data_IF_722654965472
#
_entry.id   IF_722654965472
#
_cell.length_a   1.000
_cell.length_b   1.000
_cell.length_c   1.000
_cell.angle_alpha   90.00
_cell.angle_beta   90.00
_cell.angle_gamma   90.00
#
_symmetry.space_group_name_H-M   'P 1'
#
loop_
_entity.id
_entity.type
_entity.pdbx_description
1 polymer ?
#
# COMPACT_ATOMS: atom_id res chain seq x y z
N UNK A 1 6.20 15.82 47.59
CA UNK A 1 5.19 15.27 46.26
C UNK A 1 5.95 14.87 45.01
N UNK A 2 6.63 14.28 44.86
CA UNK A 2 7.38 13.57 43.62
C UNK A 2 6.70 13.96 42.07
N UNK A 3 7.24 14.57 41.57
CA UNK A 3 6.76 14.78 40.03
C UNK A 3 7.31 13.99 39.49
N UNK A 4 6.50 12.85 38.96
CA UNK A 4 7.12 11.76 37.87
C UNK A 4 6.84 12.43 36.18
N UNK A 5 7.88 13.13 35.86
CA UNK A 5 8.22 13.40 34.21
C UNK A 5 8.44 12.58 33.75
N UNK A 6 6.90 11.81 33.17
CA UNK A 6 6.51 10.87 32.06
C UNK A 6 7.17 11.97 31.02
N UNK A 7 8.19 11.41 30.61
CA UNK A 7 9.37 11.81 29.23
C UNK A 7 8.27 10.80 28.24
N UNK A 8 7.70 11.56 27.54
CA UNK A 8 7.36 10.71 26.24
C UNK A 8 8.21 11.35 25.18
N UNK A 9 9.04 10.36 24.88
CA UNK A 9 9.75 10.30 23.86
C UNK A 9 8.91 9.88 22.41
N UNK A 10 8.97 11.51 21.80
CA UNK A 10 8.19 11.28 19.92
C UNK A 10 9.53 10.56 19.74
N UNK A 11 8.95 9.54 19.13
CA UNK A 11 10.17 9.37 18.23
C UNK A 11 10.01 9.40 16.31
N UNK A 12 10.38 10.76 15.85
CA UNK A 12 10.26 10.82 14.97
C UNK A 12 10.81 9.72 13.55
N UNK A 13 9.67 9.63 12.93
CA UNK A 13 9.67 8.33 11.38
C UNK A 13 10.15 9.79 10.16
N UNK A 14 11.56 9.06 9.98
CA UNK A 14 11.75 9.57 8.36
C UNK A 14 11.58 8.39 7.32
N UNK A 15 10.43 8.31 6.73
CA UNK A 15 10.06 7.11 5.95
C UNK A 15 11.11 6.33 5.02
N UNK A 16 12.28 6.81 4.77
CA UNK A 16 13.13 6.57 3.88
C UNK A 16 14.52 5.93 4.39
N UNK A 17 13.72 4.41 4.81
CA UNK A 17 14.95 3.05 5.12
C UNK A 17 15.66 3.15 3.64
N UNK A 18 17.32 3.96 3.77
CA UNK A 18 17.68 3.29 2.66
C UNK A 18 17.34 2.12 1.82
N UNK A 19 16.58 2.13 0.52
CA UNK A 19 16.25 0.89 -0.11
C UNK A 19 17.44 0.72 -1.10
N UNK A 20 18.08 0.26 -1.26
CA UNK A 20 19.92 0.21 -1.87
C UNK A 20 19.02 -1.50 -2.51
N UNK A 21 18.69 -1.71 -3.45
CA UNK A 21 18.67 -2.59 -4.31
C UNK A 21 17.37 -2.86 -5.64
N UNK A 22 17.14 -1.78 -6.86
CA UNK A 22 16.40 -2.21 -7.88
C UNK A 22 14.98 -2.83 -7.02
N UNK A 23 14.18 -1.70 -6.55
CA UNK A 23 12.91 -2.15 -6.55
C UNK A 23 11.89 -0.73 -6.35
N UNK A 24 10.99 -1.43 -6.59
CA UNK A 24 9.68 -0.29 -6.44
C UNK A 24 9.00 0.21 -5.14
N UNK A 25 8.33 0.66 -4.70
CA UNK A 25 7.76 1.15 -3.32
C UNK A 25 6.78 2.52 -3.66
N UNK A 26 6.10 1.73 -2.59
CA UNK A 26 4.47 2.61 -2.95
C UNK A 26 4.03 3.17 -1.07
N UNK A 27 4.08 4.48 -0.81
CA UNK A 27 3.80 4.47 0.10
C UNK A 27 2.73 5.35 0.41
N UNK A 28 1.81 4.70 1.13
CA UNK A 28 0.55 5.53 1.83
C UNK A 28 0.73 6.65 3.04
N UNK A 29 0.10 8.25 2.61
CA UNK A 29 0.18 8.75 3.43
C UNK A 29 -0.69 9.49 4.20
N UNK A 30 -1.48 9.10 5.22
CA UNK A 30 -2.62 9.70 6.27
C UNK A 30 -2.16 10.58 6.90
N UNK A 31 -0.77 11.40 6.14
CA UNK A 31 -1.19 13.05 7.08
C UNK A 31 -1.85 14.08 5.80
N UNK A 32 -2.09 13.40 5.03
CA UNK A 32 -2.48 14.62 3.76
C UNK A 32 -4.20 14.36 3.25
N UNK A 33 -4.86 13.31 3.53
CA UNK A 33 -5.95 12.77 3.19
C UNK A 33 -7.19 12.20 4.40
N UNK A 34 -8.28 12.11 4.08
CA UNK A 34 -8.87 10.69 5.15
C UNK A 34 -9.15 9.31 4.83
N UNK A 35 -8.80 8.45 5.42
CA UNK A 35 -9.52 7.47 5.03
C UNK A 35 -11.12 6.77 5.49
N UNK A 36 -11.21 7.67 6.12
CA UNK A 36 -12.57 7.79 7.33
C UNK A 36 -13.46 8.81 6.82
N UNK A 37 -14.76 9.07 7.60
CA UNK A 37 -15.09 10.11 7.71
C UNK A 37 -15.77 10.49 5.98
N UNK A 38 -15.81 9.80 4.91
CA UNK A 38 -16.08 10.25 3.36
C UNK A 38 -17.42 10.18 3.81
N UNK A 39 -18.87 11.03 4.01
CA UNK A 39 -20.06 11.41 3.75
C UNK A 39 -20.91 10.96 2.33
N UNK A 40 -21.20 9.93 2.23
CA UNK A 40 -21.72 9.13 1.00
C UNK A 40 -23.04 9.76 0.76
N UNK A 41 -23.38 11.07 1.29
CA UNK A 41 -24.50 11.78 1.07
C UNK A 41 -24.83 13.04 0.66
N UNK A 42 -23.68 13.82 0.80
CA UNK A 42 -23.74 15.35 0.68
C UNK A 42 -24.11 15.38 -0.77
N UNK A 43 -24.75 15.55 -0.93
CA UNK A 43 -25.92 16.39 -2.22
C UNK A 43 -25.63 17.89 -2.27
N UNK A 44 -25.73 18.47 -0.89
CA UNK A 44 -25.10 19.86 -0.52
C UNK A 44 -23.96 20.61 -1.86
N UNK A 45 -24.48 21.54 -3.00
CA UNK A 45 -23.68 22.38 -3.47
C UNK A 45 -22.73 23.12 -2.83
N UNK A 46 -22.06 22.89 -1.57
CA UNK A 46 -20.80 23.50 -0.64
C UNK A 46 -19.65 23.23 -1.49
N UNK A 47 -19.60 22.68 -2.63
CA UNK A 47 -18.19 22.43 -2.89
C UNK A 47 -17.66 21.53 -2.76
N UNK A 48 -17.60 20.77 -1.93
CA UNK A 48 -16.18 20.30 -1.08
C UNK A 48 -16.29 18.61 -1.83
N UNK A 49 -17.31 17.96 -2.58
CA UNK A 49 -17.41 17.07 -3.41
C UNK A 49 -18.42 16.92 -4.23
N UNK A 50 -19.09 17.03 -5.38
CA UNK A 50 -19.78 17.20 -5.56
C UNK A 50 -20.96 16.18 -5.55
N UNK A 51 -21.63 15.16 -5.51
CA UNK A 51 -22.15 13.81 -5.96
C UNK A 51 -22.92 13.85 -7.50
N UNK A 52 -22.02 13.33 -8.63
CA UNK A 52 -22.50 13.69 -10.02
C UNK A 52 -22.93 12.25 -10.80
N UNK A 53 -23.48 12.20 -11.91
CA UNK A 53 -24.01 11.77 -12.89
C UNK A 53 -22.73 10.82 -13.59
N UNK A 54 -23.07 9.48 -13.40
CA UNK A 54 -22.28 8.33 -14.51
C UNK A 54 -21.75 9.41 -15.47
N UNK A 55 -22.39 9.76 -16.25
CA UNK A 55 -22.08 10.47 -17.23
C UNK A 55 -21.38 11.49 -17.24
N UNK A 56 -21.00 12.04 -16.20
CA UNK A 56 -19.47 13.07 -16.12
C UNK A 56 -18.63 12.64 -16.02
N UNK A 57 -18.50 11.39 -15.55
CA UNK A 57 -16.69 10.80 -14.94
C UNK A 57 -16.35 11.31 -16.06
N UNK A 58 -16.12 11.34 -16.72
CA UNK A 58 -15.11 11.57 -18.08
C UNK A 58 -14.59 12.84 -17.85
N UNK A 59 -15.34 13.81 -17.37
CA UNK A 59 -14.99 15.42 -17.51
C UNK A 59 -13.90 15.55 -16.09
N UNK A 60 -13.64 14.71 -15.69
CA UNK A 60 -12.59 14.47 -14.41
C UNK A 60 -11.42 13.99 -15.06
N UNK A 61 -11.50 13.62 -15.99
CA UNK A 61 -9.94 13.54 -16.80
C UNK A 61 -9.23 15.31 -17.22
N UNK A 62 -9.77 16.04 -16.60
CA UNK A 62 -9.30 17.29 -17.37
C UNK A 62 -7.67 17.81 -16.05
N UNK A 63 -7.63 18.98 -15.83
CA UNK A 63 -6.82 19.70 -15.31
C UNK A 63 -6.90 20.47 -14.09
N UNK A 64 -8.01 19.97 -13.47
CA UNK A 64 -8.46 20.27 -11.78
C UNK A 64 -8.14 19.19 -11.09
N UNK A 65 -7.71 19.91 -10.53
CA UNK A 65 -7.27 19.07 -8.98
C UNK A 65 -7.83 19.04 -8.02
N UNK A 66 -8.25 17.60 -7.48
CA UNK A 66 -9.18 16.86 -6.46
C UNK A 66 -8.80 16.98 -5.05
N UNK A 67 -7.52 17.19 -4.55
CA UNK A 67 -6.90 16.64 -3.35
C UNK A 67 -7.56 17.94 -2.04
N UNK A 68 -8.86 19.11 -2.62
CA UNK A 68 -9.14 19.70 -1.29
C UNK A 68 -11.07 18.98 -1.36
N UNK A 69 -10.78 17.75 -2.19
CA UNK A 69 -12.32 17.13 -1.68
C UNK A 69 -12.74 16.19 -0.55
N UNK A 70 -13.57 16.38 0.26
CA UNK A 70 -13.92 15.49 1.39
C UNK A 70 -13.68 14.27 0.78
N UNK A 71 -13.63 13.39 -0.13
CA UNK A 71 -13.29 12.39 -0.52
C UNK A 71 -11.53 12.10 -1.11
N UNK A 72 -10.89 13.04 -0.59
CA UNK A 72 -9.55 12.82 -0.64
C UNK A 72 -9.09 12.38 0.51
N UNK A 73 -8.67 10.98 -0.53
CA UNK A 73 -8.10 9.61 0.53
C UNK A 73 -6.86 9.78 0.90
N UNK A 74 -5.62 10.35 0.35
CA UNK A 74 -4.58 10.83 0.55
C UNK A 74 -3.24 10.87 -0.64
N UNK A 75 -2.10 10.87 -0.28
CA UNK A 75 -1.35 10.47 -1.18
C UNK A 75 -0.36 9.43 -1.17
N UNK A 76 -0.30 8.72 -2.56
CA UNK A 76 0.85 7.82 -2.64
C UNK A 76 2.05 8.05 -3.51
N UNK A 77 3.02 8.16 -2.46
CA UNK A 77 4.49 8.49 -2.90
C UNK A 77 5.14 7.07 -3.32
N UNK A 78 5.76 7.02 -4.85
CA UNK A 78 6.06 5.86 -5.05
C UNK A 78 7.30 6.61 -5.57
N UNK A 79 8.37 5.56 -5.68
CA UNK A 79 9.75 4.99 -5.65
C UNK A 79 10.14 3.86 -6.65
N UNK A 80 11.20 4.04 -7.54
CA UNK A 80 11.43 3.13 -8.23
C UNK A 80 11.65 2.86 -9.65
N UNK A 81 11.57 1.65 -10.57
CA UNK A 81 11.55 2.01 -11.99
C UNK A 81 10.18 2.09 -12.28
N UNK A 82 9.84 2.67 -13.77
CA UNK A 82 8.82 3.08 -14.34
C UNK A 82 7.46 1.86 -14.49
N UNK A 83 6.31 1.94 -13.83
CA UNK A 83 5.57 1.11 -13.41
C UNK A 83 3.93 1.44 -13.95
N UNK A 84 3.42 0.19 -14.09
CA UNK A 84 1.74 0.42 -14.60
C UNK A 84 1.33 -0.18 -13.25
N UNK A 85 0.51 1.05 -12.68
CA UNK A 85 -0.34 0.82 -11.78
C UNK A 85 -1.99 0.28 -11.90
N UNK A 86 -2.34 -0.74 -11.41
CA UNK A 86 -3.68 -1.32 -11.14
C UNK A 86 -4.50 -1.10 -10.39
N UNK A 87 -5.39 -0.58 -10.08
CA UNK A 87 -6.62 -0.22 -8.79
C UNK A 87 -7.67 -1.20 -8.84
N UNK A 88 -7.71 -2.35 -7.98
CA UNK A 88 -8.89 -3.10 -7.82
C UNK A 88 -9.58 -2.97 -7.00
N UNK A 89 -10.96 -3.47 -7.14
CA UNK A 89 -11.66 -3.27 -5.74
C UNK A 89 -11.61 -4.69 -5.00
N UNK A 90 -10.83 -5.12 -3.81
CA UNK A 90 -10.58 -6.68 -3.20
C UNK A 90 -11.65 -6.39 -2.20
N UNK A 91 -12.74 -5.41 -1.54
CA UNK A 91 -13.80 -5.96 -0.66
C UNK A 91 -15.09 -6.44 -1.24
N UNK A 92 -16.35 -6.39 -0.58
CA UNK A 92 -17.85 -6.75 -0.96
C UNK A 92 -18.19 -6.78 -2.26
N UNK A 93 -18.41 -7.44 -2.71
CA UNK A 93 -19.17 -7.09 -4.22
C UNK A 93 -20.64 -6.29 -3.60
N UNK A 94 -20.85 -5.42 -4.64
CA UNK A 94 -22.47 -4.76 -4.61
C UNK A 94 -23.07 -5.70 -5.43
N UNK A 95 -24.67 -5.60 -4.75
CA UNK A 95 -25.44 -6.07 -5.65
C UNK A 95 -25.69 -5.48 -6.54
N UNK A 96 -26.70 -6.42 -7.60
CA UNK A 96 -27.48 -4.95 -8.61
C UNK A 96 -26.65 -4.33 -9.03
N UNK A 97 -25.92 -4.18 -9.70
CA UNK A 97 -24.65 -3.21 -10.36
C UNK A 97 -24.69 -3.46 -11.88
N UNK A 98 -24.02 -2.12 -12.40
CA UNK A 98 -23.33 -2.42 -13.43
C UNK A 98 -22.92 -3.82 -14.28
N UNK A 99 -22.43 -3.95 -15.06
CA UNK A 99 -21.10 -4.76 -16.03
C UNK A 99 -20.71 -3.73 -17.09
N UNK A 100 -19.45 -3.63 -16.75
CA UNK A 100 -18.41 -3.96 -15.56
C UNK A 100 -18.91 -3.30 -14.63
N UNK A 101 -18.31 -3.84 -13.49
CA UNK A 101 -18.53 -3.41 -12.11
C UNK A 101 -18.23 -2.24 -11.88
N UNK A 102 -18.31 -1.26 -11.05
CA UNK A 102 -17.31 -0.14 -10.67
C UNK A 102 -17.11 -0.32 -9.22
N UNK A 103 -16.53 0.57 -8.58
CA UNK A 103 -16.00 0.50 -7.10
C UNK A 103 -17.55 1.35 -6.18
N UNK A 104 -17.35 0.62 -5.00
CA UNK A 104 -18.75 0.71 -4.02
C UNK A 104 -17.76 0.89 -2.58
N UNK A 105 -18.88 1.36 -1.68
CA UNK A 105 -18.95 1.78 -0.66
C UNK A 105 -20.05 0.87 -0.22
N UNK A 106 -20.13 -0.37 0.59
CA UNK A 106 -21.52 -1.34 0.55
C UNK A 106 -21.76 -0.74 2.23
N UNK A 107 -22.79 -0.92 2.00
CA UNK A 107 -22.55 -0.93 3.98
C UNK A 107 -22.55 -1.87 5.26
N UNK A 108 -22.09 -1.49 6.36
CA UNK A 108 -21.92 -2.51 7.39
C UNK A 108 -23.32 -2.77 7.80
N UNK A 109 -23.77 -4.22 7.74
CA UNK A 109 -24.83 -4.08 8.84
C UNK A 109 -24.35 -3.97 10.40
N UNK A 110 -25.60 -3.04 11.09
CA UNK A 110 -25.17 -2.47 11.81
C UNK A 110 -25.12 -3.12 13.29
N UNK A 111 -25.67 -4.47 13.47
CA UNK A 111 -25.38 -5.57 14.61
C UNK A 111 -24.55 -6.86 14.30
N UNK A 112 -24.11 -6.76 13.25
CA UNK A 112 -23.54 -8.18 12.91
C UNK A 112 -22.16 -7.51 12.51
N UNK A 113 -22.07 -6.73 11.74
CA UNK A 113 -20.83 -6.28 11.13
C UNK A 113 -20.09 -6.71 9.81
N UNK A 114 -21.36 -7.50 9.31
CA UNK A 114 -21.24 -7.85 8.05
C UNK A 114 -21.52 -7.41 7.18
N UNK A 115 -21.01 -7.00 5.39
CA UNK A 115 -20.99 -6.23 4.40
C UNK A 115 -22.50 -6.56 4.22
N UNK A 116 -23.18 -5.35 3.96
CA UNK A 116 -24.58 -5.64 3.21
C UNK A 116 -24.58 -5.08 1.52
N UNK A 117 -24.65 -6.25 0.88
CA UNK A 117 -23.95 -6.02 -0.69
C UNK A 117 -25.41 -5.36 -1.10
N UNK A 118 -26.58 -5.63 -0.64
CA UNK A 118 -27.75 -4.80 -1.46
C UNK A 118 -27.90 -3.31 -1.08
N UNK A 119 -27.29 -2.58 -0.35
CA UNK A 119 -27.25 -1.60 -0.03
C UNK A 119 -25.36 -0.53 -0.11
N UNK A 120 -25.53 0.26 -0.86
CA UNK A 120 -24.61 0.76 -1.31
C UNK A 120 -24.48 2.36 -2.40
N UNK A 121 -23.16 2.97 -2.17
CA UNK A 121 -22.93 4.19 -3.46
C UNK A 121 -22.02 3.76 -4.22
N UNK A 122 -21.95 4.18 -5.18
CA UNK A 122 -21.18 4.05 -6.25
C UNK A 122 -19.95 5.61 -6.29
N UNK A 123 -19.00 4.93 -6.50
CA UNK A 123 -17.77 5.69 -6.76
C UNK A 123 -17.04 5.50 -7.83
N UNK A 124 -16.04 6.28 -8.28
CA UNK A 124 -15.16 5.88 -9.10
C UNK A 124 -13.81 7.14 -8.21
N UNK A 125 -12.78 6.76 -8.49
CA UNK A 125 -11.54 7.26 -8.45
C UNK A 125 -10.58 8.24 -9.38
N UNK A 126 -9.78 9.42 -9.02
CA UNK A 126 -8.90 9.90 -9.54
C UNK A 126 -7.54 10.10 -9.02
N UNK A 127 -6.69 9.99 -9.75
CA UNK A 127 -5.22 9.72 -9.47
C UNK A 127 -4.24 11.18 -10.43
N UNK A 128 -4.15 11.74 -9.36
CA UNK A 128 -3.04 13.11 -10.38
C UNK A 128 -1.64 12.54 -9.70
N UNK A 129 -0.99 12.46 -10.89
CA UNK A 129 0.41 12.10 -10.75
C UNK A 129 0.91 13.24 -10.90
N UNK A 130 1.71 13.39 -9.68
CA UNK A 130 3.01 14.29 -10.05
C UNK A 130 4.22 13.93 -8.96
N UNK A 131 5.33 14.72 -9.35
CA UNK A 131 6.65 14.86 -9.51
C UNK A 131 7.82 15.80 -8.84
N UNK A 132 8.85 15.43 -7.60
CA UNK A 132 9.70 16.09 -7.45
C UNK A 132 11.14 16.31 -8.59
N UNK A 133 11.16 17.18 -8.96
CA UNK A 133 13.18 17.07 -9.89
C UNK A 133 14.10 17.08 -8.89
N UNK A 134 15.21 17.05 -9.32
CA UNK A 134 16.03 16.70 -7.89
C UNK A 134 17.00 17.92 -7.55
N UNK A 135 16.36 19.01 -7.88
CA UNK A 135 16.25 20.86 -7.39
C UNK A 135 15.24 20.63 -6.32
N UNK A 136 14.07 20.02 -6.25
CA UNK A 136 13.36 20.30 -5.48
C UNK A 136 11.85 20.86 -5.99
N UNK A 137 11.90 20.67 -7.38
CA UNK A 137 10.85 21.40 -8.66
C UNK A 137 9.83 20.79 -8.84
N UNK A 138 8.59 20.94 -8.32
CA UNK A 138 7.48 20.53 -8.82
C UNK A 138 6.66 20.29 -10.09
N UNK A 139 6.94 19.24 -10.55
CA UNK A 139 6.23 19.16 -12.26
C UNK A 139 4.58 18.13 -11.89
N UNK A 140 3.76 18.68 -12.22
CA UNK A 140 2.89 18.15 -12.35
C UNK A 140 2.67 17.11 -14.03
N UNK A 141 2.32 15.98 -14.07
CA UNK A 141 2.54 14.77 -14.80
C UNK A 141 1.52 14.63 -15.96
N UNK A 142 1.35 13.97 -16.89
CA UNK A 142 0.14 13.30 -17.76
C UNK A 142 -0.65 15.08 -18.22
N UNK A 143 0.58 15.72 -18.56
CA UNK A 143 -0.08 17.06 -19.46
C UNK A 143 -0.71 17.62 -18.09
N UNK A 144 -0.06 18.00 -16.81
CA UNK A 144 -0.96 18.06 -15.93
C UNK A 144 -2.83 17.90 -16.14
N UNK A 145 -3.12 16.53 -15.76
CA UNK A 145 -4.15 15.97 -16.41
C UNK A 145 -4.43 14.41 -15.23
N UNK A 146 -5.64 14.58 -14.73
CA UNK A 146 -5.98 12.99 -13.45
C UNK A 146 -6.35 11.98 -14.78
N UNK A 147 -5.32 11.00 -14.35
CA UNK A 147 -6.25 9.63 -14.57
C UNK A 147 -7.38 9.40 -14.11
N UNK A 148 -8.34 8.83 -14.33
CA UNK A 148 -10.07 8.80 -14.44
C UNK A 148 -10.01 7.07 -14.12
N UNK A 149 -10.28 6.42 -12.57
CA UNK A 149 -9.89 5.04 -12.45
C UNK A 149 -11.44 4.93 -12.53
N UNK A 150 -12.20 4.52 -13.31
CA UNK A 150 -13.63 3.84 -13.49
C UNK A 150 -13.98 2.55 -12.68
N UNK A 151 -13.49 1.86 -13.11
CA UNK A 151 -13.77 0.55 -12.97
C UNK A 151 -12.39 -0.36 -12.15
N UNK A 152 -12.49 -1.31 -11.57
CA UNK A 152 -11.78 -2.21 -11.04
C UNK A 152 -10.84 -2.89 -12.21
N UNK A 153 -9.82 -3.20 -12.18
CA UNK A 153 -8.54 -2.95 -12.75
C UNK A 153 -8.11 -1.70 -13.80
N UNK A 154 -8.64 -0.68 -13.77
CA UNK A 154 -8.17 -0.19 -14.71
C UNK A 154 -7.03 0.68 -14.51
N UNK A 155 -6.24 0.53 -15.29
CA UNK A 155 -4.44 1.37 -14.96
C UNK A 155 -4.60 3.02 -15.32
N UNK A 156 -3.26 3.16 -14.53
CA UNK A 156 -2.39 4.31 -14.90
C UNK A 156 -0.69 4.28 -15.18
N UNK A 157 0.04 4.70 -15.54
CA UNK A 157 1.33 4.73 -15.73
C UNK A 157 2.38 5.89 -14.69
N UNK A 158 3.28 5.37 -14.04
CA UNK A 158 4.43 6.13 -13.59
C UNK A 158 5.49 6.10 -14.24
N UNK A 159 5.75 7.51 -14.32
CA UNK A 159 7.77 7.56 -14.55
C UNK A 159 8.71 6.69 -13.73
N UNK A 160 9.90 6.42 -13.78
CA UNK A 160 10.60 6.16 -12.63
C UNK A 160 10.68 7.06 -11.62
N UNK A 161 11.17 7.25 -10.49
CA UNK A 161 11.69 7.98 -9.85
C UNK A 161 12.59 7.47 -8.98
N UNK A 162 13.45 8.18 -8.49
CA UNK A 162 14.55 7.45 -6.77
C UNK A 162 15.81 8.28 -7.19
N UNK A 163 16.65 8.47 -6.09
CA UNK A 163 18.05 9.18 -6.16
C UNK A 163 19.41 7.98 -6.12
N UNK A 164 19.03 7.18 -6.83
CA UNK A 164 20.05 6.33 -7.50
C UNK A 164 20.80 6.88 -8.62
N UNK A 165 21.95 6.51 -8.23
CA UNK A 165 23.16 7.19 -9.51
C UNK A 165 23.28 6.36 -10.61
N UNK A 166 24.02 7.05 -11.44
CA UNK A 166 24.62 5.93 -12.65
C UNK A 166 25.94 5.84 -12.66
N UNK A 167 27.01 4.88 -13.17
CA UNK A 167 28.27 4.83 -13.11
C UNK A 167 28.52 4.84 -14.72
N UNK A 168 27.47 4.76 -15.36
CA UNK A 168 27.63 5.39 -16.76
C UNK A 168 26.47 4.58 -17.80
N UNK A 169 26.76 5.71 -18.74
CA UNK A 169 25.45 5.31 -20.13
C UNK A 169 24.41 6.65 -19.63
N UNK A 170 23.27 6.42 -20.38
CA UNK A 170 21.90 7.48 -19.92
C UNK A 170 22.11 8.48 -18.96
N UNK A 171 21.77 9.30 -18.30
CA UNK A 171 21.41 9.85 -16.98
C UNK A 171 20.47 10.90 -17.09
N UNK A 172 20.18 11.20 -16.00
CA UNK A 172 19.54 13.02 -15.81
C UNK A 172 20.11 14.10 -15.15
N UNK A 173 20.09 15.36 -15.14
CA UNK A 173 20.59 16.41 -14.72
C UNK A 173 19.27 16.32 -13.29
N UNK A 174 20.28 17.39 -12.59
CA UNK A 174 19.41 17.87 -11.46
C UNK A 174 17.72 18.26 -11.86
N UNK A 175 18.21 19.13 -12.87
CA UNK A 175 16.27 19.86 -13.43
C UNK A 175 15.59 18.15 -14.32
N UNK A 176 16.09 17.12 -14.38
CA UNK A 176 15.47 16.36 -15.12
C UNK A 176 15.52 16.51 -16.45
N UNK A 177 16.85 16.69 -16.79
CA UNK A 177 17.16 16.74 -18.74
C UNK A 177 17.85 15.37 -18.63
N UNK A 178 17.05 14.99 -20.11
CA UNK A 178 17.76 13.94 -20.30
C UNK A 178 19.38 13.97 -20.73
N UNK A 179 20.42 13.15 -20.65
CA UNK A 179 21.48 13.12 -21.03
C UNK A 179 22.28 11.87 -21.10
N UNK A 180 23.80 12.17 -21.16
CA UNK A 180 24.52 11.17 -20.95
C UNK A 180 25.53 10.92 -19.52
N UNK A 181 25.78 10.15 -18.60
CA UNK A 181 26.30 10.22 -17.59
C UNK A 181 27.91 10.72 -18.14
N UNK A 182 28.46 11.79 -17.93
CA UNK A 182 29.74 12.27 -17.58
C UNK A 182 30.04 13.24 -16.70
N UNK A 183 31.47 12.87 -15.47
CA UNK A 183 31.82 12.89 -14.21
C UNK A 183 31.41 14.83 -14.24
N UNK A 184 31.61 15.56 -15.49
CA UNK A 184 31.82 16.94 -15.63
C UNK A 184 30.44 17.88 -15.81
N UNK A 185 29.20 17.22 -16.46
CA UNK A 185 28.15 17.44 -16.74
C UNK A 185 26.84 17.06 -15.75
N UNK A 186 26.93 16.93 -14.64
CA UNK A 186 25.91 16.98 -14.06
C UNK A 186 24.85 15.77 -14.14
N UNK A 187 25.15 14.88 -14.97
CA UNK A 187 23.82 13.70 -15.41
C UNK A 187 24.11 12.59 -14.70
N UNK A 188 24.44 12.55 -13.55
CA UNK A 188 24.53 11.46 -12.50
C UNK A 188 22.87 10.56 -12.39
N UNK A 189 22.37 11.44 -12.11
CA UNK A 189 21.01 10.57 -11.53
C UNK A 189 20.55 9.37 -12.62
N UNK A 190 19.80 8.27 -12.23
CA UNK A 190 19.22 6.80 -13.14
C UNK A 190 17.85 7.44 -13.60
N UNK A 191 17.16 7.95 -12.58
CA UNK A 191 15.43 8.69 -13.11
C UNK A 191 15.73 9.96 -12.88
N UNK A 192 14.47 10.37 -13.76
CA UNK A 192 14.17 12.02 -13.87
C UNK A 192 14.13 12.58 -12.76
N UNK A 193 13.27 12.10 -11.96
CA UNK A 193 12.48 12.52 -10.61
C UNK A 193 12.78 11.91 -9.30
N UNK A 194 13.02 13.23 -8.62
CA UNK A 194 13.76 12.10 -6.96
C UNK A 194 12.62 11.51 -6.17
N UNK A 195 11.23 11.66 -6.52
CA UNK A 195 10.31 11.24 -5.99
C UNK A 195 8.89 11.30 -6.79
N UNK A 196 8.26 10.58 -6.68
CA UNK A 196 6.80 10.86 -7.29
C UNK A 196 5.50 10.89 -6.05
N UNK A 197 4.57 11.58 -6.32
CA UNK A 197 3.20 11.28 -5.55
C UNK A 197 2.21 11.34 -6.40
N UNK A 198 0.68 10.62 -5.99
CA UNK A 198 -0.04 10.62 -6.44
C UNK A 198 -1.12 10.76 -5.90
N UNK A 199 -1.80 11.74 -5.82
CA UNK A 199 -2.99 12.65 -5.48
C UNK A 199 -3.87 11.77 -5.67
N UNK A 200 -4.57 10.53 -4.46
CA UNK A 200 -5.75 10.02 -4.51
C UNK A 200 -7.03 10.37 -4.08
N UNK A 201 -8.28 10.55 -4.91
CA UNK A 201 -9.68 11.06 -4.43
C UNK A 201 -10.88 10.17 -5.26
N UNK A 202 -11.71 9.73 -4.20
CA UNK A 202 -12.90 9.33 -4.20
C UNK A 202 -14.21 10.29 -4.68
N UNK A 203 -14.57 9.87 -5.58
CA UNK A 203 -15.67 11.21 -6.11
C UNK A 203 -16.97 10.25 -6.01
N UNK A 204 -17.98 10.55 -5.39
CA UNK A 204 -19.49 9.94 -5.55
C UNK A 204 -19.88 10.39 -6.94
N UNK A 205 -20.98 9.05 -7.12
CA UNK A 205 -21.90 9.27 -8.19
C UNK A 205 -23.29 9.44 -7.94
N UNK A 206 -24.31 9.73 -8.35
CA UNK A 206 -25.33 9.58 -8.11
C UNK A 206 -26.42 8.19 -8.26
N UNK A 207 -25.57 7.20 -9.19
CA UNK A 207 -25.78 5.71 -8.40
C UNK A 207 -25.89 4.88 -6.96
N UNK A 208 -26.79 4.82 -6.37
CA UNK A 208 -26.90 4.15 -5.47
C UNK A 208 -27.77 2.88 -5.81
N UNK A 209 -28.00 2.11 -4.29
CA UNK A 209 -29.25 1.24 -3.95
C UNK A 209 -29.15 1.01 -2.43
N UNK A 210 -30.39 1.42 -2.06
CA UNK A 210 -31.27 1.77 -0.98
C UNK A 210 -30.22 2.48 -0.10
N UNK A 211 -29.63 3.43 -0.41
CA UNK A 211 -28.91 5.04 0.23
C UNK A 211 -30.28 5.74 1.22
N UNK A 212 -31.04 5.91 0.30
CA UNK A 212 -31.80 7.00 0.94
C UNK A 212 -32.96 6.56 2.18
N UNK A 213 -32.76 6.16 3.39
CA UNK A 213 -34.04 5.18 3.94
C UNK A 213 -33.43 5.15 5.69
N UNK A 214 -34.09 5.66 6.07
CA UNK A 214 -33.76 5.60 7.81
C UNK A 214 -33.25 4.12 7.80
N UNK A 215 -33.68 2.86 7.76
CA UNK A 215 -33.08 1.80 7.87
C UNK A 215 -31.59 1.70 7.09
N UNK A 216 -30.89 2.61 6.36
CA UNK A 216 -29.92 2.25 5.61
C UNK A 216 -28.90 3.48 6.07
N UNK A 217 -29.27 4.45 7.37
CA UNK A 217 -28.39 4.75 7.78
C UNK A 217 -26.78 3.72 8.34
N UNK A 218 -26.23 4.42 9.01
CA UNK A 218 -24.94 4.26 9.16
C UNK A 218 -23.70 3.71 8.35
N UNK A 219 -22.33 3.26 8.95
CA UNK A 219 -21.37 2.92 8.15
C UNK A 219 -21.19 2.16 7.17
N UNK A 220 -20.26 2.80 5.99
CA UNK A 220 -20.25 1.66 4.73
C UNK A 220 -18.57 1.43 4.34
N UNK A 221 -18.07 0.37 3.98
CA UNK A 221 -17.11 0.38 3.87
C UNK A 221 -16.29 0.07 2.39
N UNK A 222 -15.13 0.22 1.97
CA UNK A 222 -15.03 -0.26 0.44
C UNK A 222 -13.16 -0.22 0.85
N UNK A 223 -12.79 -1.27 0.21
CA UNK A 223 -11.82 -2.21 0.12
C UNK A 223 -10.90 -2.01 -1.20
N UNK A 224 -9.43 -0.98 -1.64
CA UNK A 224 -9.15 -0.88 -2.87
C UNK A 224 -8.10 -1.22 -2.61
N UNK A 225 -7.62 -2.34 -3.87
CA UNK A 225 -5.88 -2.19 -3.93
C UNK A 225 -5.34 -1.86 -5.03
N UNK A 226 -3.96 -1.28 -4.73
CA UNK A 226 -3.75 -0.17 -5.79
C UNK A 226 -2.44 -1.43 -5.76
N UNK A 227 -2.19 -1.62 -6.61
CA UNK A 227 -0.97 -2.53 -7.16
C UNK A 227 -0.01 -2.20 -8.28
N UNK A 228 1.35 -2.65 -8.54
CA UNK A 228 1.93 -2.51 -9.58
C UNK A 228 3.43 -3.68 -9.62
N UNK A 229 4.21 -4.13 -10.42
CA UNK A 229 5.33 -4.62 -10.08
C UNK A 229 5.68 -4.28 -9.02
N UNK A 230 6.43 -5.25 -7.78
CA UNK A 230 7.08 -4.93 -6.97
C UNK A 230 6.24 -4.32 -5.38
N UNK A 231 5.17 -3.37 -5.91
CA UNK A 231 4.52 -3.15 -5.01
C UNK A 231 3.03 -3.43 -5.01
N UNK A 232 2.76 -3.91 -3.22
CA UNK A 232 0.80 -4.08 -2.88
C UNK A 232 0.42 -3.20 -2.06
N UNK A 233 -0.71 -2.26 -2.71
CA UNK A 233 -1.19 -1.41 -1.12
C UNK A 233 -2.64 -1.55 -1.19
N UNK A 234 -3.31 -2.41 -0.11
CA UNK A 234 -4.50 -2.25 -0.01
C UNK A 234 -5.09 -0.53 1.07
N UNK A 235 -6.14 -0.45 0.75
CA UNK A 235 -6.93 0.75 1.42
C UNK A 235 -7.97 0.53 2.22
N UNK A 236 -8.45 0.10 3.14
CA UNK A 236 -9.15 -0.29 3.68
C UNK A 236 -10.27 1.41 4.33
N UNK A 237 -11.11 1.54 3.41
CA UNK A 237 -11.81 2.84 3.66
C UNK A 237 -13.04 2.77 4.09
N UNK A 238 -13.30 4.05 5.04
CA UNK A 238 -14.61 4.04 5.55
C UNK A 238 -15.18 5.22 5.01
N UNK A 239 -16.48 5.41 4.65
CA UNK A 239 -17.52 5.94 4.74
C UNK A 239 -18.91 5.99 5.47
N UNK A 240 -19.54 7.10 5.42
CA UNK A 240 -20.53 7.36 5.89
C UNK A 240 -22.32 7.81 5.43
N UNK A 241 -23.35 7.45 6.11
CA UNK A 241 -24.45 8.12 6.05
C UNK A 241 -25.30 8.23 7.24
N UNK A 242 -25.12 9.21 7.72
CA UNK A 242 -25.45 9.65 9.16
C UNK A 242 -25.96 8.74 10.27
N UNK A 243 -24.90 7.77 10.50
CA UNK A 243 -24.96 7.12 11.48
C UNK A 243 -25.46 7.17 13.03
N UNK A 244 -26.08 5.73 13.39
CA UNK A 244 -26.28 6.06 14.61
C UNK A 244 -25.13 5.89 15.74
N UNK A 245 -24.76 5.96 16.83
CA UNK A 245 -23.78 5.84 18.25
C UNK A 245 -23.37 4.68 18.19
N UNK A 246 -24.48 3.83 17.84
CA UNK A 246 -24.16 1.93 18.41
C UNK A 246 -23.75 1.35 16.95
N UNK A 247 -23.53 2.11 15.28
CA UNK A 247 -23.45 1.55 14.31
C UNK A 247 -21.99 1.16 14.20
N UNK A 248 -21.65 -0.40 13.54
CA UNK A 248 -20.72 -0.50 13.70
C UNK A 248 -19.58 -0.04 12.54
N UNK A 249 -18.48 0.58 13.16
CA UNK A 249 -17.37 1.43 12.11
C UNK A 249 -16.70 0.35 11.40
N UNK A 250 -16.66 0.54 10.30
CA UNK A 250 -15.71 -0.42 9.42
C UNK A 250 -13.95 0.36 10.45
N UNK A 251 -13.43 -0.52 10.57
CA UNK A 251 -11.49 -0.99 10.33
C UNK A 251 -11.10 0.14 9.22
N UNK A 252 -10.62 1.30 8.98
CA UNK A 252 -10.22 2.04 7.91
C UNK A 252 -8.68 1.69 8.13
N UNK A 253 -7.80 1.77 7.06
CA UNK A 253 -6.58 1.54 7.45
C UNK A 253 -6.09 1.41 5.81
N UNK A 254 -4.58 1.44 6.05
CA UNK A 254 -4.09 1.25 5.13
C UNK A 254 -2.63 0.19 5.60
N UNK A 255 -2.13 -1.28 4.35
CA UNK A 255 -1.59 -2.14 4.78
C UNK A 255 -0.92 -2.25 3.14
N UNK A 256 0.73 -2.43 3.13
CA UNK A 256 1.51 -2.43 2.06
C UNK A 256 2.31 -3.47 2.22
N UNK A 257 3.07 -4.49 0.83
CA UNK A 257 3.89 -5.24 1.27
C UNK A 257 4.82 -4.70 -0.07
N UNK A 258 5.83 -4.43 -0.18
CA UNK A 258 7.09 -4.24 -1.30
C UNK A 258 7.72 -5.38 -1.07
N UNK A 259 8.26 -5.74 -2.36
CA UNK A 259 8.88 -6.75 -2.44
C UNK A 259 10.11 -6.15 -3.60
N UNK A 260 11.52 -6.62 -2.34
CA UNK A 260 12.68 -6.11 -2.31
C UNK A 260 13.85 -7.07 -3.24
N UNK A 261 12.62 -8.51 -3.36
CA UNK A 261 13.73 -9.52 -4.13
C UNK A 261 13.21 -9.64 -5.42
N UNK A 262 14.57 -10.08 -6.33
CA UNK A 262 14.51 -9.91 -7.87
C UNK A 262 13.33 -11.08 -7.85
N UNK A 263 12.90 -11.10 -9.14
CA UNK A 263 12.08 -12.32 -9.56
C UNK A 263 12.33 -14.00 -9.69
N UNK A 264 13.90 -13.86 -9.67
CA UNK A 264 14.73 -15.18 -9.48
C UNK A 264 15.66 -15.21 -8.51
N UNK A 265 16.28 -15.75 -7.46
CA UNK A 265 16.87 -15.66 -6.48
C UNK A 265 17.86 -16.84 -7.06
N UNK A 266 19.15 -16.66 -7.33
CA UNK A 266 19.74 -17.95 -7.72
C UNK A 266 20.22 -19.01 -6.29
N UNK A 267 20.28 -20.02 -6.75
CA UNK A 267 20.27 -21.07 -5.55
C UNK A 267 21.30 -21.24 -4.89
N UNK A 268 22.56 -20.72 -5.83
CA UNK A 268 23.77 -20.36 -5.14
C UNK A 268 24.00 -19.07 -4.21
N UNK A 269 22.79 -18.69 -4.06
CA UNK A 269 23.27 -17.29 -3.39
C UNK A 269 22.38 -17.65 -2.05
N UNK A 270 21.20 -18.46 -2.28
CA UNK A 270 19.83 -18.24 -1.60
C UNK A 270 20.65 -19.62 -0.21
N UNK A 271 21.13 -20.49 -0.98
CA UNK A 271 21.70 -21.54 0.28
C UNK A 271 23.13 -20.88 0.93
N UNK A 272 23.49 -19.93 0.59
CA UNK A 272 24.50 -19.15 1.55
C UNK A 272 23.65 -18.45 2.82
N UNK A 273 22.52 -18.02 2.72
CA UNK A 273 21.72 -17.27 3.55
C UNK A 273 21.07 -18.92 4.73
N UNK A 274 21.36 -18.85 5.83
CA UNK A 274 21.12 -19.76 6.79
C UNK A 274 21.19 -19.06 7.72
N UNK A 275 21.01 -17.92 8.52
CA UNK A 275 20.38 -17.65 9.72
C UNK A 275 19.82 -16.35 9.67
N UNK A 276 18.89 -16.07 10.57
CA UNK A 276 18.25 -14.66 10.95
C UNK A 276 19.38 -13.36 10.59
N UNK A 277 20.58 -13.62 10.82
CA UNK A 277 21.91 -12.55 11.07
C UNK A 277 22.38 -12.48 9.34
N UNK A 278 22.55 -13.77 8.86
CA UNK A 278 22.53 -14.17 7.34
C UNK A 278 21.11 -14.44 6.93
N UNK A 279 20.39 -13.35 6.40
CA UNK A 279 19.08 -13.88 5.79
C UNK A 279 18.95 -13.19 4.51
N UNK A 280 17.82 -13.20 3.50
CA UNK A 280 18.22 -12.76 2.58
C UNK A 280 16.56 -11.55 2.53
N UNK A 281 16.64 -10.65 2.17
CA UNK A 281 15.83 -9.64 2.41
C UNK A 281 14.59 -9.95 0.88
N UNK A 282 13.62 -10.18 1.43
CA UNK A 282 12.62 -10.36 0.65
C UNK A 282 11.39 -9.11 0.41
N UNK A 283 11.21 -8.43 1.47
CA UNK A 283 10.73 -7.31 1.21
C UNK A 283 9.96 -6.47 2.47
N UNK A 284 9.76 -5.21 2.48
CA UNK A 284 8.99 -4.71 3.26
C UNK A 284 7.35 -4.76 3.94
N UNK A 285 7.36 -4.67 5.05
CA UNK A 285 5.34 -4.95 5.43
C UNK A 285 5.39 -3.42 6.22
N UNK A 286 3.99 -2.46 5.73
CA UNK A 286 3.69 -1.36 6.66
C UNK A 286 2.57 -1.56 6.80
N UNK A 287 1.50 -1.51 8.26
CA UNK A 287 0.74 -0.56 8.39
C UNK A 287 0.32 0.55 9.09
N UNK A 288 -0.77 1.48 8.81
CA UNK A 288 -0.72 2.93 8.89
C UNK A 288 -2.29 2.89 9.23
N UNK A 289 -2.76 3.28 10.77
CA UNK A 289 -4.06 3.74 10.73
C UNK A 289 -4.13 5.44 11.78
N UNK A 290 -4.76 6.12 11.66
CA UNK A 290 -5.07 6.78 12.70
C UNK A 290 -5.87 6.37 13.62
N UNK A 291 -6.63 5.29 13.40
CA UNK A 291 -7.75 5.28 14.48
C UNK A 291 -7.62 3.60 14.92
N UNK A 292 -7.76 2.59 13.44
CA UNK A 292 -7.23 1.51 14.06
C UNK A 292 -5.76 0.82 14.48
N UNK A 293 -6.27 -0.49 15.39
CA UNK A 293 -4.87 -0.82 15.51
C UNK A 293 -4.75 -2.13 15.03
N UNK A 294 -3.88 -3.10 15.19
CA UNK A 294 -3.94 -4.27 14.48
C UNK A 294 -2.57 -5.42 14.67
N UNK A 295 -2.25 -6.08 14.13
CA UNK A 295 -1.29 -6.82 13.97
C UNK A 295 -1.38 -7.72 12.80
N UNK A 296 0.16 -8.02 11.92
CA UNK A 296 0.15 -8.67 10.85
C UNK A 296 0.76 -10.19 11.49
N UNK A 297 0.32 -11.05 11.13
CA UNK A 297 1.14 -12.12 10.83
C UNK A 297 1.17 -12.74 9.43
N UNK A 298 2.72 -13.90 9.38
CA UNK A 298 2.57 -14.39 8.35
C UNK A 298 2.51 -15.73 7.93
N UNK A 299 2.28 -16.80 6.83
CA UNK A 299 1.60 -17.82 6.43
C UNK A 299 2.27 -18.48 5.53
N UNK A 300 2.38 -19.52 5.67
CA UNK A 300 2.59 -20.66 3.94
C UNK A 300 1.14 -20.87 3.54
N UNK A 301 0.09 -20.47 3.93
CA UNK A 301 -1.18 -20.45 3.23
C UNK A 301 -2.13 -19.50 3.39
N UNK A 302 -3.05 -19.49 2.51
CA UNK A 302 -3.89 -18.04 2.53
C UNK A 302 -5.07 -18.15 3.77
N UNK A 303 -4.82 -19.60 4.49
CA UNK A 303 -6.10 -19.73 5.67
C UNK A 303 -5.52 -19.06 6.98
N UNK A 304 -4.66 -18.79 6.57
CA UNK A 304 -3.92 -18.10 8.05
C UNK A 304 -3.12 -19.25 9.12
N UNK A 305 -3.14 -20.30 8.78
CA UNK A 305 -3.12 -21.98 9.82
C UNK A 305 -1.70 -22.63 9.71
N UNK A 306 -0.47 -21.93 8.71
CA UNK A 306 0.44 -22.73 8.79
C UNK A 306 1.60 -21.99 8.56
N UNK A 307 2.49 -21.66 9.33
CA UNK A 307 4.22 -21.48 9.43
C UNK A 307 5.22 -21.97 8.68
N UNK A 308 4.44 -22.90 8.52
CA UNK A 308 5.48 -24.06 7.62
C UNK A 308 5.93 -23.74 6.31
N UNK A 309 7.29 -23.11 5.95
CA UNK A 309 7.11 -22.45 4.61
C UNK A 309 8.38 -23.16 3.86
N UNK A 310 7.69 -23.95 2.51
CA UNK A 310 8.84 -24.67 1.63
C UNK A 310 8.81 -23.88 0.24
N UNK A 311 9.48 -24.13 -0.45
CA UNK A 311 9.90 -23.85 -1.92
C UNK A 311 9.37 -25.40 -2.58
N UNK A 312 8.63 -25.00 -3.86
CA UNK A 312 8.42 -26.24 -4.10
C UNK A 312 8.71 -26.30 -5.77
N UNK A 313 8.88 -27.45 -6.80
CA UNK A 313 8.67 -27.20 -7.62
C UNK A 313 8.55 -28.67 -8.37
N UNK A 314 8.00 -29.12 -9.41
CA UNK A 314 7.75 -30.30 -9.86
C UNK A 314 9.07 -30.53 -10.97
N UNK A 315 9.65 -31.77 -10.71
CA UNK A 315 10.42 -32.06 -11.24
C UNK A 315 10.30 -33.88 -12.15
N UNK A 316 10.80 -34.10 -13.08
CA UNK A 316 10.20 -35.13 -13.85
C UNK A 316 8.87 -36.32 -13.55
N UNK A 317 8.12 -35.41 -12.92
CA UNK A 317 6.18 -35.45 -12.54
C UNK A 317 6.43 -35.59 -11.06
N UNK A 318 7.70 -35.56 -10.06
CA UNK A 318 7.21 -35.31 -9.23
C UNK A 318 7.35 -34.14 -8.12
N UNK A 319 6.53 -34.02 -7.31
CA UNK A 319 6.71 -32.88 -6.18
C UNK A 319 7.83 -32.80 -5.28
N UNK A 320 8.48 -31.80 -5.84
CA UNK A 320 9.35 -31.59 -4.71
C UNK A 320 9.91 -30.35 -3.91
N UNK A 321 9.95 -30.30 -2.57
CA UNK A 321 9.79 -29.30 -1.75
C UNK A 321 11.10 -29.72 -0.79
N UNK A 322 11.74 -28.09 -0.22
CA UNK A 322 12.18 -27.89 0.76
C UNK A 322 12.06 -26.61 1.59
N UNK A 323 12.35 -27.16 3.01
CA UNK A 323 12.03 -26.01 3.91
C UNK A 323 12.94 -25.07 4.07
N UNK A 324 12.12 -23.97 4.24
CA UNK A 324 13.07 -22.39 4.10
C UNK A 324 12.39 -21.87 5.70
N UNK A 325 12.96 -20.74 6.06
CA UNK A 325 12.47 -20.02 7.70
C UNK A 325 11.98 -18.64 7.15
N UNK A 326 11.12 -17.90 7.18
CA UNK A 326 10.73 -16.31 7.36
C UNK A 326 10.96 -15.59 8.71
N UNK A 327 11.39 -14.77 8.63
CA UNK A 327 12.12 -13.67 9.87
C UNK A 327 11.20 -12.44 9.77
N UNK A 328 10.70 -11.94 10.96
CA UNK A 328 10.09 -10.30 10.37
C UNK A 328 11.50 -9.81 11.48
N UNK A 329 11.76 -8.64 10.75
CA UNK A 329 12.68 -7.56 11.10
C UNK A 329 12.56 -6.32 11.90
N UNK A 330 11.65 -6.16 12.62
CA UNK A 330 11.00 -4.99 13.21
C UNK A 330 11.73 -3.25 13.12
N UNK A 331 10.89 -2.69 12.17
CA UNK A 331 11.55 -1.07 12.35
C UNK A 331 10.88 -0.38 13.38
N UNK A 332 9.11 -0.66 13.63
CA UNK A 332 8.31 -0.24 14.06
C UNK A 332 7.04 -1.26 14.81
N UNK A 333 7.10 -1.51 16.19
CA UNK A 333 6.70 -3.12 16.31
C UNK A 333 6.03 -2.56 17.87
N UNK A 334 4.81 -3.01 18.04
CA UNK A 334 4.64 -2.75 19.45
C UNK A 334 4.72 -4.03 21.19
N UNK A 335 4.94 -5.29 19.89
CA UNK A 335 5.19 -6.65 20.23
C UNK A 335 6.66 -6.96 20.16
N UNK A 336 7.00 -6.46 19.35
CA UNK A 336 8.56 -7.05 18.76
C UNK A 336 9.65 -5.54 18.90
N UNK A 337 11.15 -5.92 19.57
CA UNK A 337 12.26 -4.49 18.76
C UNK A 337 13.13 -5.44 18.81
N UNK A 338 13.88 -6.89 18.08
CA UNK A 338 14.45 -7.30 17.45
C UNK A 338 14.23 -8.60 16.28
N UNK A 339 14.69 -8.73 15.54
CA UNK A 339 14.66 -9.62 14.46
C UNK A 339 13.84 -11.41 14.79
N UNK A 340 12.93 -11.56 14.65
CA UNK A 340 11.91 -13.04 15.62
C UNK A 340 12.16 -13.76 14.09
N UNK A 341 12.00 -14.86 14.04
CA UNK A 341 11.55 -16.30 12.95
C UNK A 341 10.06 -16.15 13.61
N UNK A 342 9.36 -16.61 12.56
CA UNK A 342 8.13 -16.79 12.07
C UNK A 342 7.85 -18.11 12.58
N UNK A 343 6.73 -18.77 13.75
CA UNK A 343 6.84 -19.83 13.78
C UNK A 343 4.89 -19.41 14.73
N UNK A 344 4.02 -20.71 14.81
CA UNK A 344 2.94 -20.81 15.61
C UNK A 344 2.66 -20.18 16.81
N UNK A 345 3.78 -20.21 17.52
CA UNK A 345 4.01 -19.61 18.58
C UNK A 345 4.38 -17.89 18.75
N UNK A 346 4.83 -17.25 17.30
CA UNK A 346 5.64 -16.11 17.09
C UNK A 346 5.61 -15.71 15.86
N UNK A 347 3.88 -15.71 16.11
CA UNK A 347 3.15 -14.70 14.77
C UNK A 347 2.02 -13.78 14.56
N UNK A 348 2.33 -12.75 15.56
CA UNK A 348 1.53 -11.67 15.99
C UNK A 348 2.68 -10.46 16.31
N UNK A 349 2.54 -9.43 14.96
CA UNK A 349 3.14 -8.37 15.34
C UNK A 349 2.42 -7.22 14.95
N UNK A 350 1.79 -6.49 16.65
CA UNK A 350 1.42 -5.97 16.46
C UNK A 350 1.23 -4.18 16.42
N UNK A 351 0.91 -3.55 15.83
CA UNK A 351 1.00 -1.85 16.03
C UNK A 351 1.23 -1.09 17.11
N UNK A 352 2.09 0.12 17.02
CA UNK A 352 2.41 0.77 18.11
C UNK A 352 1.68 2.15 17.88
N UNK A 353 1.74 3.37 18.78
CA UNK A 353 1.63 4.22 18.01
C UNK A 353 2.94 5.43 18.19
N UNK A 354 3.02 5.81 16.75
CA UNK A 354 4.16 6.62 16.58
C UNK A 354 3.71 7.75 15.74
N UNK A 355 4.59 9.10 15.94
CA UNK A 355 4.45 9.97 14.72
C UNK A 355 4.48 9.86 13.11
N UNK A 356 3.96 9.69 12.22
CA UNK A 356 4.82 9.88 11.35
C UNK A 356 4.61 11.08 10.58
N UNK A 357 5.86 11.15 9.57
CA UNK A 357 5.63 12.64 8.90
C UNK A 357 5.32 12.21 7.49
N UNK A 358 5.16 13.44 6.68
CA UNK A 358 4.92 13.50 5.27
C UNK A 358 6.48 13.31 4.78
N UNK A 359 6.46 12.79 3.97
CA UNK A 359 7.83 12.80 2.64
C UNK A 359 7.36 13.54 1.47
N UNK A 360 6.41 14.22 1.49
CA UNK A 360 5.97 15.02 -0.11
C UNK A 360 6.71 16.54 0.92
N UNK A 361 5.68 16.70 2.20
CA UNK A 361 5.54 18.03 2.62
C UNK A 361 6.02 18.04 4.26
N UNK A 362 5.90 19.35 4.43
CA UNK A 362 5.93 19.05 6.24
C UNK A 362 4.96 18.44 7.00
N UNK A 363 4.01 17.82 6.76
CA UNK A 363 2.71 17.66 7.49
C UNK A 363 3.32 15.94 8.36
N UNK A 364 2.80 15.99 9.52
CA UNK A 364 2.87 14.59 10.11
C UNK A 364 1.67 14.49 11.23
N UNK A 365 1.26 13.01 11.13
CA UNK A 365 -0.04 12.07 11.83
C UNK A 365 0.61 11.59 13.18
N UNK A 366 -0.34 11.17 13.83
CA UNK A 366 -0.23 10.71 15.10
C UNK A 366 -0.66 8.91 14.83
N UNK A 367 -0.11 7.76 14.76
CA UNK A 367 -0.73 6.89 13.71
C UNK A 367 -0.81 5.85 15.13
N UNK A 368 -1.15 4.41 14.26
CA UNK A 368 -1.06 2.92 14.84
C UNK A 368 -0.56 2.88 13.59
N UNK A 369 1.27 2.14 14.16
CA UNK A 369 2.06 1.97 12.72
C UNK A 369 2.90 0.43 13.51
N UNK A 370 2.96 -0.26 11.94
CA UNK A 370 4.03 -1.14 11.92
C UNK A 370 4.31 -1.35 10.54
N UNK A 371 6.06 -1.43 10.87
CA UNK A 371 6.99 -1.29 10.02
C UNK A 371 7.61 -2.61 9.79
N UNK A 372 8.21 -2.78 8.88
CA UNK A 372 9.57 -4.18 8.85
C UNK A 372 9.58 -5.07 7.86
N UNK A 373 10.71 -5.87 8.10
CA UNK A 373 11.18 -5.91 7.04
C UNK A 373 11.21 -7.63 6.71
N UNK A 374 10.18 -8.24 5.60
CA UNK A 374 10.41 -9.66 5.34
C UNK A 374 11.96 -10.61 5.35
N UNK A 375 12.21 -11.24 6.02
CA UNK A 375 13.66 -11.73 5.70
C UNK A 375 13.27 -13.12 5.16
N UNK A 376 14.01 -14.04 4.29
CA UNK A 376 14.11 -15.47 4.31
C UNK A 376 15.32 -15.95 4.18
N UNK A 377 15.48 -17.22 5.19
CA UNK A 377 16.95 -17.98 5.26
C UNK A 377 16.32 -19.75 5.10
N UNK A 378 17.28 -20.59 4.69
CA UNK A 378 17.42 -21.85 4.65
C UNK A 378 18.16 -22.42 5.59
N UNK A 379 18.27 -23.69 5.61
CA UNK A 379 18.68 -24.70 6.43
C UNK A 379 20.05 -24.87 6.34
N UNK A 380 21.51 -24.90 7.36
CA UNK A 380 22.17 -25.01 7.20
C UNK A 380 22.27 -26.67 6.41
N UNK A 381 23.63 -26.67 5.74
CA UNK A 381 24.04 -28.05 5.38
C UNK A 381 23.53 -28.11 3.52
N UNK A 382 22.55 -27.51 3.32
CA UNK A 382 22.03 -27.22 1.58
C UNK A 382 23.64 -27.00 0.82
N UNK A 383 23.53 -27.80 0.00
CA UNK A 383 24.54 -27.80 -0.83
C UNK A 383 23.69 -27.45 -2.54
N UNK A 384 24.17 -27.16 -3.60
CA UNK A 384 23.94 -27.22 -5.10
C UNK A 384 23.42 -28.70 -5.82
N UNK A 385 23.77 -29.37 -5.00
CA UNK A 385 23.33 -31.33 -5.62
C UNK A 385 22.53 -31.92 -4.57
N UNK A 386 21.92 -30.73 -3.78
CA UNK A 386 20.98 -31.37 -2.74
C UNK A 386 19.06 -31.42 -3.05
N UNK A 387 19.28 -30.70 -4.19
CA UNK A 387 17.59 -30.90 -4.81
C UNK A 387 18.12 -30.66 -6.33
N UNK A 388 17.01 -31.34 -6.97
CA UNK A 388 17.42 -31.44 -8.47
C UNK A 388 17.07 -29.78 -9.05
N UNK A 389 17.88 -29.60 -9.77
CA UNK A 389 17.75 -28.17 -10.63
C UNK A 389 16.69 -28.28 -11.50
N UNK A 390 15.81 -26.90 -11.01
CA UNK A 390 14.50 -26.85 -11.14
C UNK A 390 14.14 -24.78 -10.77
N UNK A 391 13.11 -24.55 -11.26
CA UNK A 391 12.34 -23.14 -10.56
C UNK A 391 11.61 -23.90 -9.66
N UNK A 392 12.07 -23.26 -8.38
CA UNK A 392 11.40 -23.51 -7.19
C UNK A 392 10.27 -22.06 -6.64
N UNK A 393 9.13 -22.17 -6.49
CA UNK A 393 8.63 -21.27 -5.87
C UNK A 393 8.04 -21.60 -4.67
N UNK A 394 7.44 -20.38 -3.82
CA UNK A 394 6.91 -19.94 -2.59
C UNK A 394 5.97 -18.85 -2.32
N UNK A 395 5.33 -18.91 -1.43
CA UNK A 395 4.21 -17.92 -1.10
C UNK A 395 4.21 -17.45 0.23
N UNK A 396 4.47 -16.32 0.63
CA UNK A 396 4.26 -16.07 2.01
C UNK A 396 3.30 -14.79 1.88
N UNK A 397 2.14 -15.31 2.67
CA UNK A 397 0.29 -14.39 2.95
C UNK A 397 0.67 -13.78 3.81
N UNK A 398 1.10 -12.41 3.78
CA UNK A 398 0.69 -11.38 5.11
C UNK A 398 -1.02 -11.83 5.56
N UNK A 399 -1.66 -11.68 6.41
CA UNK A 399 -2.72 -11.54 7.21
C UNK A 399 -2.80 -10.35 8.35
N UNK A 400 -3.18 -9.44 7.97
CA UNK A 400 -4.01 -8.38 9.15
C UNK A 400 -4.95 -8.98 9.89
N UNK A 401 -4.94 -8.62 11.16
CA UNK A 401 -5.90 -8.71 11.87
C UNK A 401 -6.37 -6.89 12.80
N UNK A 402 -7.11 -6.45 12.89
CA UNK A 402 -7.48 -5.30 13.25
C UNK A 402 -8.60 -5.34 14.70
N UNK A 403 -8.56 -4.62 15.49
CA UNK A 403 -8.86 -4.68 17.03
C UNK A 403 -9.60 -3.30 17.51
#
# INVERSE_FOLDING_TARGET
MRVTYTIIITIMISLFMIVPLYSNSLLFETSSGTITDFDLTDNNNDGKNPTVSPSSISGYGGSSEYWSYDGFVGRLAYLGDPNTITVDNIGPTAFATSNPPRFYYTRMNWYSGVSDPDAWREIFFTARVKARDHNNGTVNLNNNKNYVIENPGDTFSVPGAGEELVTSGPAYNESGTYGTYNASTGFIYKYQYKILWIDFTAIRTTNNRNLSGNQNKGYYESYVRVKGDGVYQVLSLEGFYDPFPNDENPDAYSFSIERLAPDIIPFTELITRTSRQNSYLAGHVRFHSTETTGSVGFYANSSGTSTNFFFSATVAGNQISFPYSVAFDPVFCGNKNSSSTVSSSNNSFTTKVATVNSIIDNQSSTENVLTGDIRIFVNTGITINTYPAAEYSSIIYAIVTTN
#
